data_IF_217432357492
#
_entry.id   IF_217432357492
#
_cell.length_a   1.000
_cell.length_b   1.000
_cell.length_c   1.000
_cell.angle_alpha   90.00
_cell.angle_beta   90.00
_cell.angle_gamma   90.00
#
_symmetry.space_group_name_H-M   'P 1'
#
loop_
_entity.id
_entity.type
_entity.pdbx_description
1 polymer ?
#
# COMPACT_ATOMS: atom_id res chain seq x y z
N UNK A 1 13.55 4.29 25.05
CA UNK A 1 12.33 4.04 24.79
C UNK A 1 11.56 3.23 23.92
N UNK A 2 11.31 2.30 24.08
CA UNK A 2 10.48 1.77 23.01
C UNK A 2 9.15 2.39 22.36
N UNK A 3 8.56 1.97 21.05
CA UNK A 3 7.56 2.92 20.32
C UNK A 3 7.37 1.52 20.11
N UNK A 4 5.98 1.50 19.98
CA UNK A 4 5.27 0.39 19.37
C UNK A 4 3.37 1.35 18.37
N UNK A 5 3.67 1.00 17.32
CA UNK A 5 2.52 1.63 16.14
C UNK A 5 1.94 0.30 15.77
N UNK A 6 0.21 0.84 15.67
CA UNK A 6 -0.65 -0.20 15.05
C UNK A 6 -0.89 0.71 13.33
N UNK A 7 -0.44 0.41 12.78
CA UNK A 7 -0.61 0.62 11.38
C UNK A 7 -1.77 -0.32 10.92
N UNK A 8 -2.72 0.62 10.53
CA UNK A 8 -3.79 0.21 9.40
C UNK A 8 -4.31 1.14 8.48
N UNK A 9 -4.41 0.92 7.22
CA UNK A 9 -4.12 2.43 6.42
C UNK A 9 -4.00 1.48 4.84
N UNK A 10 -5.02 2.93 3.76
CA UNK A 10 -4.83 2.23 2.77
C UNK A 10 -3.88 3.22 1.78
N UNK A 11 -2.93 3.99 3.16
CA UNK A 11 -2.01 4.81 2.34
C UNK A 11 -2.32 6.11 2.33
N UNK A 12 -2.15 7.15 1.12
CA UNK A 12 -2.10 7.95 1.34
C UNK A 12 -1.18 9.02 0.68
N UNK A 13 -0.83 10.30 1.29
CA UNK A 13 0.39 11.00 0.70
C UNK A 13 1.22 10.38 0.68
N UNK A 14 2.45 10.31 -0.39
CA UNK A 14 3.31 9.74 -0.04
C UNK A 14 4.45 10.66 1.09
N UNK A 15 4.38 12.20 0.90
CA UNK A 15 5.28 13.31 1.84
C UNK A 15 5.02 13.24 3.43
N UNK A 16 3.69 12.91 3.43
CA UNK A 16 3.44 12.46 4.96
C UNK A 16 3.79 11.12 5.75
N UNK A 17 3.92 10.27 4.79
CA UNK A 17 4.17 8.71 5.17
C UNK A 17 5.67 8.91 5.02
N UNK A 18 6.43 9.73 4.33
CA UNK A 18 8.37 10.18 3.94
C UNK A 18 8.36 10.73 5.63
N UNK A 19 7.80 11.72 6.32
CA UNK A 19 7.98 12.25 7.15
C UNK A 19 7.97 11.33 8.39
N UNK A 20 6.57 10.57 8.18
CA UNK A 20 6.55 9.63 9.69
C UNK A 20 7.64 8.59 9.85
N UNK A 21 8.00 7.77 8.70
CA UNK A 21 8.84 7.02 8.38
C UNK A 21 10.39 7.51 8.83
N UNK A 22 10.64 8.90 8.20
CA UNK A 22 12.20 9.62 8.70
C UNK A 22 11.96 9.32 10.43
N UNK A 23 10.87 9.93 10.91
CA UNK A 23 10.96 10.40 12.38
C UNK A 23 10.97 9.09 13.32
N UNK A 24 10.53 7.58 12.79
CA UNK A 24 10.64 6.37 13.20
C UNK A 24 12.03 5.85 13.03
N UNK A 25 12.49 6.12 11.95
CA UNK A 25 14.44 5.64 11.54
C UNK A 25 14.76 6.74 12.68
N UNK A 26 14.78 8.02 12.58
CA UNK A 26 15.61 8.50 13.72
C UNK A 26 15.34 8.20 15.41
N UNK A 27 14.39 7.26 15.12
CA UNK A 27 14.08 7.21 16.91
C UNK A 27 15.28 6.00 17.40
N UNK A 28 15.50 6.47 18.97
CA UNK A 28 16.43 6.01 19.59
C UNK A 28 16.39 4.32 19.97
N UNK A 29 15.17 4.25 20.39
CA UNK A 29 14.55 2.75 20.82
C UNK A 29 13.89 2.35 19.73
N UNK A 30 13.93 0.94 19.97
CA UNK A 30 13.03 -0.38 19.35
C UNK A 30 11.87 0.18 18.57
N UNK A 31 11.88 -0.06 17.74
CA UNK A 31 10.09 0.62 17.04
C UNK A 31 9.77 -0.46 16.52
N UNK A 32 8.17 -1.24 16.99
CA UNK A 32 7.49 -2.40 16.23
C UNK A 32 6.35 -1.72 15.93
N UNK A 33 6.27 -2.19 14.18
CA UNK A 33 5.12 -1.74 13.54
C UNK A 33 4.02 -3.16 14.00
N UNK A 34 2.41 -3.02 13.89
CA UNK A 34 1.53 -3.77 14.28
C UNK A 34 0.95 -3.59 13.06
N UNK A 35 0.83 -4.60 12.06
CA UNK A 35 -0.01 -4.16 10.69
C UNK A 35 -1.26 -5.87 10.96
N UNK A 36 -2.25 -5.39 12.04
CA UNK A 36 -3.45 -6.62 11.68
C UNK A 36 -4.44 -6.66 10.97
N UNK A 37 -4.38 -5.73 9.71
CA UNK A 37 -5.09 -6.66 8.02
C UNK A 37 -4.21 -5.96 7.27
N UNK A 38 -3.86 -4.27 7.11
CA UNK A 38 -3.70 -3.99 5.58
C UNK A 38 -2.56 -2.71 6.31
N UNK A 39 -1.38 -2.71 5.64
CA UNK A 39 -1.23 -1.65 5.33
C UNK A 39 -0.59 -1.26 4.14
N UNK A 40 -1.26 0.25 3.01
CA UNK A 40 -1.04 -0.06 1.66
C UNK A 40 0.12 1.11 1.92
N UNK A 41 0.95 1.18 0.06
CA UNK A 41 1.50 2.51 -0.17
C UNK A 41 2.31 3.47 0.97
N UNK A 42 1.58 4.58 1.18
CA UNK A 42 2.24 5.10 2.56
C UNK A 42 2.23 4.43 3.61
N UNK A 43 1.53 3.49 3.94
CA UNK A 43 1.79 2.53 4.98
C UNK A 43 2.97 2.01 5.00
N UNK A 44 3.05 0.94 3.90
CA UNK A 44 4.65 0.52 3.65
C UNK A 44 5.57 1.17 3.84
N UNK A 45 5.89 2.23 3.66
CA UNK A 45 7.04 3.24 3.88
C UNK A 45 7.25 3.46 5.13
N UNK A 46 5.94 3.28 5.59
CA UNK A 46 6.26 3.75 7.13
C UNK A 46 6.48 2.20 8.10
N UNK A 47 5.90 1.25 8.06
CA UNK A 47 6.02 0.01 7.97
C UNK A 47 7.74 -0.44 7.62
N UNK A 48 8.06 -0.21 6.47
CA UNK A 48 9.51 0.00 6.31
C UNK A 48 10.66 0.60 7.05
N UNK A 49 10.24 1.60 7.96
CA UNK A 49 10.70 2.26 8.96
C UNK A 49 11.44 1.28 10.05
N UNK A 50 10.60 0.62 10.32
CA UNK A 50 9.77 -0.28 12.08
C UNK A 50 11.49 -0.88 12.11
N UNK A 51 12.09 -0.85 13.15
CA UNK A 51 13.06 -2.72 13.18
C UNK A 51 12.13 -4.24 13.24
N UNK A 52 10.80 -3.87 13.07
CA UNK A 52 10.05 -4.85 12.95
C UNK A 52 9.12 -4.95 12.88
N UNK A 53 8.26 -5.97 11.99
CA UNK A 53 7.07 -5.61 11.55
C UNK A 53 6.34 -6.56 12.04
N UNK A 54 4.92 -6.69 12.75
CA UNK A 54 4.67 -7.63 13.42
C UNK A 54 3.10 -7.95 12.43
N UNK A 55 2.56 -9.19 11.63
CA UNK A 55 1.34 -9.03 10.94
C UNK A 55 0.65 -9.72 11.09
N UNK A 56 -0.76 -10.06 11.21
CA UNK A 56 -1.35 -11.37 11.18
C UNK A 56 -1.10 -12.00 10.39
N UNK A 57 -1.57 -13.50 10.09
CA UNK A 57 -1.10 -14.46 9.03
C UNK A 57 -1.91 -14.12 7.74
N UNK A 58 -3.05 -13.74 7.67
CA UNK A 58 -3.99 -13.29 6.70
C UNK A 58 -3.92 -11.26 6.68
N UNK A 59 -2.68 -10.57 7.02
CA UNK A 59 -2.19 -9.21 7.16
C UNK A 59 -1.55 -9.12 6.09
N UNK A 60 -1.82 -7.59 5.46
CA UNK A 60 -1.00 -7.87 3.74
C UNK A 60 -0.12 -6.11 3.73
N UNK A 61 1.00 -6.15 3.37
CA UNK A 61 1.16 -4.62 2.81
C UNK A 61 1.54 -4.57 1.44
N UNK A 62 1.31 -3.73 0.79
CA UNK A 62 1.24 -3.10 -0.53
C UNK A 62 2.22 -2.63 -0.99
N UNK A 63 2.24 -2.59 -2.45
CA UNK A 63 3.38 -1.84 -3.31
C UNK A 63 3.43 -0.50 -2.77
N UNK A 64 4.57 0.62 -2.88
CA UNK A 64 4.83 1.25 -2.70
C UNK A 64 5.01 2.71 -4.19
N UNK A 65 4.88 1.93 -5.27
CA UNK A 65 4.80 2.96 -6.09
C UNK A 65 3.80 4.05 -6.55
N UNK A 66 4.08 4.94 -7.43
CA UNK A 66 3.60 6.43 -7.21
C UNK A 66 2.67 6.63 -8.13
N UNK A 67 1.47 6.98 -7.75
CA UNK A 67 0.67 7.09 -8.39
C UNK A 67 0.29 8.62 -9.01
N UNK A 68 0.41 8.63 -10.12
CA UNK A 68 -0.09 10.40 -10.89
C UNK A 68 -1.49 10.22 -10.94
N UNK A 69 -2.48 10.90 -10.42
CA UNK A 69 -3.95 10.68 -10.04
C UNK A 69 -4.37 9.56 -10.24
N UNK A 70 -5.04 8.76 -11.30
CA UNK A 70 -5.14 7.30 -11.43
C UNK A 70 -4.50 6.74 -12.21
N UNK A 71 -3.16 7.32 -12.18
CA UNK A 71 -2.50 6.35 -13.18
C UNK A 71 -0.84 5.79 -12.84
N UNK A 72 -0.64 4.53 -12.53
CA UNK A 72 0.80 4.30 -12.43
C UNK A 72 1.64 5.22 -13.27
N UNK A 73 2.65 5.32 -12.24
CA UNK A 73 4.11 6.70 -12.92
C UNK A 73 4.76 5.40 -13.86
N UNK A 74 4.71 4.05 -13.65
CA UNK A 74 5.84 3.06 -14.30
C UNK A 74 4.73 3.05 -16.26
N UNK A 75 3.48 2.74 -15.64
CA UNK A 75 2.66 3.04 -16.89
C UNK A 75 2.80 4.31 -18.02
N UNK A 76 2.87 5.05 -17.16
CA UNK A 76 2.69 6.55 -17.93
C UNK A 76 4.27 6.52 -18.55
N UNK A 77 5.78 5.90 -18.19
CA UNK A 77 6.67 6.21 -18.59
C UNK A 77 6.91 4.71 -19.97
N UNK A 78 6.31 4.10 -19.46
CA UNK A 78 6.51 2.74 -20.56
C UNK A 78 5.33 3.26 -22.29
N UNK A 79 4.39 3.88 -21.46
CA UNK A 79 4.01 4.78 -23.08
C UNK A 79 4.88 5.64 -23.51
N UNK A 80 5.48 5.80 -23.23
CA UNK A 80 6.68 7.39 -23.23
C UNK A 80 7.76 6.28 -24.72
N UNK A 81 8.11 5.03 -23.49
CA UNK A 81 8.89 4.32 -24.07
C UNK A 81 8.63 3.49 -25.91
N UNK A 82 7.00 3.18 -25.74
CA UNK A 82 7.06 2.15 -26.49
C UNK A 82 6.60 2.77 -28.10
N UNK A 83 5.92 4.39 -27.89
CA UNK A 83 5.22 4.92 -28.80
C UNK A 83 6.21 6.00 -29.10
N UNK A 84 6.24 6.15 -30.90
CA UNK A 84 7.00 7.55 -31.21
C UNK A 84 6.63 8.87 -30.58
N UNK A 85 7.32 9.83 -30.11
CA UNK A 85 7.29 10.57 -29.24
C UNK A 85 5.91 11.87 -30.43
N UNK A 86 6.07 11.40 -31.35
CA UNK A 86 5.50 12.34 -32.19
C UNK A 86 3.83 12.02 -32.63
N UNK A 87 3.15 10.87 -31.56
CA UNK A 87 2.29 10.23 -31.44
C UNK A 87 1.76 10.69 -29.65
N UNK A 88 2.49 10.78 -28.99
CA UNK A 88 2.29 11.51 -27.64
C UNK A 88 2.33 12.61 -27.43
N UNK A 89 0.81 13.30 -27.00
CA UNK A 89 0.90 14.54 -25.93
C UNK A 89 1.39 14.94 -25.14
N UNK A 90 1.88 16.43 -25.84
CA UNK A 90 2.51 16.95 -24.19
C UNK A 90 2.32 16.64 -22.83
N UNK A 91 1.23 16.29 -22.51
CA UNK A 91 0.55 16.20 -20.74
C UNK A 91 1.02 14.86 -20.72
N UNK A 92 1.07 13.83 -21.24
CA UNK A 92 2.14 12.63 -21.27
C UNK A 92 3.14 12.83 -21.44
N UNK A 93 3.75 13.89 -21.79
CA UNK A 93 5.07 13.73 -21.65
C UNK A 93 5.46 14.05 -20.52
N UNK A 94 5.25 15.39 -20.15
CA UNK A 94 4.85 15.75 -18.77
C UNK A 94 5.38 14.87 -17.72
N UNK A 95 3.15 14.30 -17.57
CA UNK A 95 3.68 13.45 -16.46
C UNK A 95 4.35 11.86 -16.46
N UNK A 96 4.75 11.68 -17.99
CA UNK A 96 5.76 10.85 -17.72
C UNK A 96 7.37 11.21 -16.63
N UNK A 97 7.80 12.39 -17.30
CA UNK A 97 8.77 12.76 -16.32
C UNK A 97 8.73 13.11 -14.78
N UNK A 98 7.07 13.82 -14.50
CA UNK A 98 6.84 13.91 -12.94
C UNK A 98 7.05 12.30 -12.64
N UNK A 99 6.82 10.88 -13.68
CA UNK A 99 6.87 9.63 -12.92
C UNK A 99 8.46 9.31 -12.95
N UNK A 100 8.70 9.28 -14.06
CA UNK A 100 10.16 9.21 -13.46
C UNK A 100 10.95 9.67 -12.44
N UNK A 101 10.36 11.34 -11.74
CA UNK A 101 10.76 11.90 -10.89
C UNK A 101 10.19 11.21 -9.06
N UNK A 102 8.90 10.83 -9.50
CA UNK A 102 8.21 10.05 -8.27
C UNK A 102 8.91 8.70 -8.09
N UNK A 103 9.04 8.24 -8.99
CA UNK A 103 9.83 6.59 -8.73
C UNK A 103 11.14 6.87 -8.60
N UNK A 104 12.32 7.65 -8.85
CA UNK A 104 13.47 7.84 -8.16
C UNK A 104 12.74 8.55 -6.77
N UNK A 105 12.23 9.02 -6.50
CA UNK A 105 12.37 10.10 -4.92
C UNK A 105 11.76 8.74 -3.89
N UNK A 106 10.74 7.78 -4.27
CA UNK A 106 10.10 7.19 -3.67
C UNK A 106 11.43 5.83 -3.12
N UNK A 107 11.95 5.22 -4.12
CA UNK A 107 12.98 4.35 -4.57
C UNK A 107 14.19 4.64 -3.60
N UNK A 108 14.79 5.79 -3.60
CA UNK A 108 15.61 6.37 -2.66
C UNK A 108 14.86 6.60 -1.62
N UNK A 109 14.04 6.63 -0.79
CA UNK A 109 13.10 6.93 0.42
C UNK A 109 13.33 5.21 0.97
N UNK A 110 12.71 4.61 0.54
CA UNK A 110 12.74 3.20 0.45
C UNK A 110 13.98 2.36 0.35
N UNK A 111 15.19 2.55 -0.10
CA UNK A 111 16.13 1.80 -0.06
C UNK A 111 16.93 2.49 1.46
N UNK A 112 16.53 3.53 1.76
CA UNK A 112 17.46 4.35 2.90
C UNK A 112 16.95 3.96 4.22
N UNK A 113 15.52 3.13 3.96
CA UNK A 113 14.58 2.90 5.19
C UNK A 113 15.40 1.50 5.42
N UNK A 114 15.72 1.16 4.22
CA UNK A 114 15.89 -0.68 4.03
C UNK A 114 17.59 -0.76 4.69
N UNK A 115 18.08 -0.16 4.71
CA UNK A 115 19.79 -0.30 4.71
C UNK A 115 20.19 -0.22 5.97
N UNK A 116 19.28 0.27 6.93
CA UNK A 116 19.57 -0.50 8.17
C UNK A 116 19.04 -1.70 8.90
N UNK A 117 18.59 -2.64 8.14
CA UNK A 117 18.17 -3.93 8.12
C UNK A 117 18.65 -4.93 7.53
N UNK A 118 18.74 -4.50 6.16
CA UNK A 118 19.67 -5.23 5.14
C UNK A 118 21.06 -4.50 4.31
N UNK A 119 22.04 -5.38 3.51
CA UNK A 119 22.81 -5.23 3.32
C UNK A 119 21.93 -4.45 1.58
N UNK A 120 22.94 -3.40 0.85
CA UNK A 120 23.06 -1.91 0.53
C UNK A 120 22.48 -2.74 -1.12
N UNK A 121 22.50 -3.71 -1.52
CA UNK A 121 22.53 -4.30 -2.55
C UNK A 121 21.10 -4.58 -2.47
N UNK A 122 20.75 -5.70 -1.87
CA UNK A 122 19.44 -6.18 -1.22
C UNK A 122 18.80 -4.94 -1.31
N UNK A 123 18.96 -3.95 0.22
CA UNK A 123 18.15 -3.14 0.02
C UNK A 123 17.51 -2.02 -1.35
N UNK A 124 18.81 -1.75 -2.30
CA UNK A 124 18.50 -1.49 -3.49
C UNK A 124 17.51 -2.08 -4.70
N UNK A 125 17.57 -3.17 -4.55
CA UNK A 125 16.61 -4.19 -5.27
C UNK A 125 15.34 -4.34 -4.76
N UNK A 126 15.14 -4.43 -3.46
CA UNK A 126 13.76 -3.96 -2.88
C UNK A 126 13.27 -3.21 -3.06
N UNK A 127 14.11 -1.92 -2.94
CA UNK A 127 12.73 -0.69 -3.08
C UNK A 127 12.79 -0.72 -4.07
N UNK A 128 13.41 -0.77 -5.52
CA UNK A 128 13.50 -0.78 -6.51
C UNK A 128 12.07 -2.00 -7.00
N UNK A 129 11.39 -3.33 -6.50
CA UNK A 129 11.16 -3.83 -7.01
C UNK A 129 9.48 -3.28 -6.20
N UNK A 130 9.44 -2.93 -5.22
CA UNK A 130 8.43 -2.36 -4.25
C UNK A 130 7.64 -0.77 -4.97
N UNK A 131 8.71 -0.15 -5.70
CA UNK A 131 8.69 1.09 -6.26
C UNK A 131 8.34 1.21 -7.97
N UNK A 132 8.75 -0.06 -8.39
CA UNK A 132 8.80 0.69 -9.98
C UNK A 132 7.49 -0.22 -10.79
N UNK A 133 6.41 -0.63 -9.82
CA UNK A 133 5.41 -0.76 -10.43
C UNK A 133 5.71 -2.51 -11.21
N UNK A 134 6.27 -3.37 -10.56
CA UNK A 134 6.36 -4.61 -10.54
C UNK A 134 4.79 -5.07 -10.52
N UNK A 135 3.82 -5.10 -9.72
CA UNK A 135 2.51 -5.32 -9.34
C UNK A 135 1.94 -4.32 -9.47
N UNK A 136 0.59 -4.34 -9.69
CA UNK A 136 -0.46 -3.42 -9.30
C UNK A 136 -0.47 -3.17 -8.05
N UNK A 137 -1.02 -2.02 -7.62
CA UNK A 137 -1.08 -0.78 -6.46
C UNK A 137 -1.96 -1.63 -5.65
N UNK A 138 -2.88 -2.66 -5.95
CA UNK A 138 -4.08 -3.84 -5.37
C UNK A 138 -3.18 -5.10 -4.47
N UNK A 139 -2.00 -5.09 -5.23
CA UNK A 139 -1.15 -6.59 -4.77
C UNK A 139 -1.12 -6.71 -2.98
N UNK A 140 -0.98 -7.85 -2.67
CA UNK A 140 -1.23 -8.14 -1.66
C UNK A 140 0.35 -8.98 -1.27
N UNK A 141 1.07 -7.96 -0.32
CA UNK A 141 2.59 -8.94 -0.51
C UNK A 141 2.01 -9.29 1.48
N UNK A 142 1.90 -10.73 1.30
CA UNK A 142 1.82 -11.15 2.16
C UNK A 142 2.74 -11.41 3.74
N UNK A 143 2.07 -12.01 4.67
CA UNK A 143 3.52 -12.09 5.96
C UNK A 143 4.33 -12.73 5.39
N UNK A 144 3.95 -14.26 5.03
CA UNK A 144 5.57 -14.86 4.24
C UNK A 144 5.83 -13.97 2.89
N UNK A 145 5.77 -14.02 2.01
CA UNK A 145 6.23 -12.94 0.82
C UNK A 145 7.32 -11.93 1.35
N UNK A 146 6.55 -11.29 2.32
CA UNK A 146 7.49 -10.24 2.76
C UNK A 146 8.37 -10.57 3.88
N UNK A 147 8.51 -11.75 4.62
CA UNK A 147 9.61 -12.32 4.93
C UNK A 147 10.62 -12.77 3.68
N UNK A 148 10.26 -13.54 2.80
CA UNK A 148 11.29 -13.91 1.60
C UNK A 148 11.65 -13.03 1.14
N UNK A 149 11.44 -11.31 0.89
CA UNK A 149 11.74 -10.09 0.97
C UNK A 149 13.13 -10.15 1.53
N UNK A 150 13.02 -10.46 2.95
CA UNK A 150 14.05 -9.92 3.67
C UNK A 150 13.76 -8.85 4.54
N UNK A 151 12.34 -9.10 4.78
CA UNK A 151 12.11 -7.68 5.81
C UNK A 151 11.72 -8.36 7.26
N UNK A 152 11.81 -7.67 8.33
CA UNK A 152 12.17 -8.35 9.79
C UNK A 152 10.54 -8.63 10.35
N UNK A 153 9.65 -9.52 9.49
CA UNK A 153 8.57 -10.32 9.91
C UNK A 153 8.50 -11.22 10.84
N UNK A 154 7.08 -10.84 11.54
CA UNK A 154 6.60 -11.97 12.46
C UNK A 154 5.00 -12.09 12.55
N UNK A 155 4.77 -13.31 13.28
CA UNK A 155 3.37 -13.57 12.61
C UNK A 155 2.79 -13.65 14.09
N UNK A 156 3.28 -13.06 15.58
CA UNK A 156 2.49 -13.65 16.71
C UNK A 156 2.32 -12.12 17.34
N UNK A 157 1.13 -11.58 16.23
CA UNK A 157 0.33 -10.68 16.98
C UNK A 157 -0.03 -10.72 18.15
N UNK A 158 -0.07 -9.78 19.35
CA UNK A 158 -0.44 -9.97 20.24
C UNK A 158 -2.28 -9.91 20.44
N UNK A 159 -2.88 -10.43 21.52
CA UNK A 159 -4.05 -10.29 21.80
C UNK A 159 -4.78 -8.92 21.55
N UNK A 160 -4.03 -8.37 22.68
CA UNK A 160 -4.16 -6.89 22.93
C UNK A 160 -4.47 -5.73 21.93
N UNK A 161 -3.85 -6.21 20.56
CA UNK A 161 -3.55 -5.23 19.35
C UNK A 161 -5.13 -5.15 18.76
N UNK A 162 -5.70 -6.93 18.81
CA UNK A 162 -6.53 -7.70 18.07
C UNK A 162 -8.10 -6.79 19.13
N UNK A 163 -7.64 -7.17 20.17
CA UNK A 163 -9.18 -6.28 21.13
C UNK A 163 -8.96 -4.54 20.22
N UNK A 164 -7.69 -4.32 20.86
CA UNK A 164 -7.63 -2.64 20.63
C UNK A 164 -8.49 -2.24 18.91
N UNK A 165 -8.34 -2.79 17.85
CA UNK A 165 -9.31 -2.63 17.00
C UNK A 165 -10.61 -2.93 16.65
N UNK A 166 -11.09 -3.72 17.64
CA UNK A 166 -12.61 -3.77 18.12
C UNK A 166 -13.11 -2.49 17.93
N UNK A 167 -12.33 -1.21 19.23
CA UNK A 167 -12.84 -0.66 19.05
C UNK A 167 -13.06 0.29 18.24
N UNK A 168 -12.23 0.46 17.18
CA UNK A 168 -12.84 1.24 16.33
C UNK A 168 -12.84 0.32 14.51
N UNK A 169 -14.11 0.32 14.96
CA UNK A 169 -15.14 -0.43 13.45
C UNK A 169 -14.77 0.54 12.23
N UNK A 170 -14.26 -0.04 11.45
CA UNK A 170 -14.12 0.65 10.50
C UNK A 170 -15.63 1.10 9.24
N UNK A 171 -15.61 2.53 9.31
CA UNK A 171 -16.49 2.74 9.18
C UNK A 171 -16.80 2.33 7.56
N UNK A 172 -17.92 1.59 6.81
CA UNK A 172 -18.30 0.57 5.89
C UNK A 172 -18.57 2.23 5.01
N UNK A 173 -17.44 3.18 4.57
CA UNK A 173 -17.43 3.44 3.13
C UNK A 173 -17.89 2.53 1.70
N UNK A 174 -18.63 2.82 1.60
CA UNK A 174 -19.47 2.12 0.25
C UNK A 174 -18.56 2.71 -0.87
N UNK A 175 -17.22 2.24 -0.72
CA UNK A 175 -16.33 2.53 -1.50
C UNK A 175 -16.40 1.34 -2.64
N UNK A 176 -17.09 0.80 -3.55
CA UNK A 176 -17.67 0.15 -4.84
C UNK A 176 -16.33 -0.90 -5.04
N UNK A 177 -15.50 -1.26 -4.71
CA UNK A 177 -14.75 -2.23 -4.86
C UNK A 177 -14.58 -3.80 -4.55
N UNK A 178 -15.37 -4.22 -4.10
CA UNK A 178 -15.40 -5.53 -3.72
C UNK A 178 -16.66 -6.11 -4.62
N UNK A 179 -16.37 -7.43 -4.67
CA UNK A 179 -17.43 -8.56 -5.48
C UNK A 179 -18.62 -8.73 -4.48
N UNK A 180 -19.55 -7.94 -4.92
CA UNK A 180 -21.26 -8.04 -4.25
C UNK A 180 -21.57 -9.46 -4.47
N UNK A 181 -21.86 -10.56 -3.86
CA UNK A 181 -22.37 -11.45 -3.85
C UNK A 181 -24.34 -10.61 -3.79
N UNK A 182 -25.09 -10.89 -4.46
CA UNK A 182 -26.05 -10.49 -4.31
C UNK A 182 -27.49 -11.63 -4.23
N UNK A 183 -27.23 -12.32 -3.03
CA UNK A 183 -28.23 -13.42 -3.35
C UNK A 183 -29.55 -13.70 -3.15
N UNK A 184 -30.15 -11.95 -3.57
CA UNK A 184 -31.92 -12.12 -3.53
C UNK A 184 -32.39 -12.68 -4.64
N UNK A 185 -33.72 -13.80 -4.00
CA UNK A 185 -34.59 -14.60 -5.07
C UNK A 185 -35.46 -13.71 -5.59
N UNK A 186 -35.58 -14.33 -7.04
CA UNK A 186 -36.63 -13.67 -7.64
C UNK A 186 -37.61 -13.19 -7.01
N UNK A 187 -38.10 -11.90 -6.58
CA UNK A 187 -39.44 -11.78 -6.29
C UNK A 187 -40.50 -11.96 -7.52
N UNK A 188 -41.55 -12.80 -6.85
CA UNK A 188 -42.83 -13.05 -8.14
C UNK A 188 -43.78 -11.57 -7.83
N UNK A 189 -43.92 -11.04 -8.97
CA UNK A 189 -44.93 -9.48 -8.79
C UNK A 189 -46.17 -10.06 -8.48
N UNK A 190 -46.52 -9.03 -7.45
CA UNK A 190 -47.71 -9.16 -7.46
C UNK A 190 -48.84 -8.46 -8.53
N UNK A 191 -49.54 -9.37 -8.70
CA UNK A 191 -50.87 -8.41 -9.34
C UNK A 191 -51.61 -7.63 -8.80
N UNK A 192 -51.20 -6.25 -9.69
CA UNK A 192 -51.95 -4.76 -10.04
C UNK A 192 -53.18 -5.45 -10.17
N UNK A 193 -54.08 -5.27 -9.25
CA UNK A 193 -55.52 -5.33 -8.95
C UNK A 193 -55.81 -3.61 -9.08
N UNK A 194 -56.32 -3.31 -10.40
CA UNK A 194 -56.49 -1.80 -11.17
C UNK A 194 -57.99 -2.01 -10.82
N UNK A 195 -58.42 -1.21 -9.46
CA UNK A 195 -59.79 -0.66 -9.63
C UNK A 195 -59.95 0.82 -9.38
N UNK A 196 -61.24 1.15 -9.78
CA UNK A 196 -61.98 2.38 -10.09
C UNK A 196 -61.06 3.42 -11.32
N UNK A 197 -61.83 4.31 -12.25
CA UNK A 197 -63.38 4.08 -12.69
C UNK A 197 -63.75 3.92 -14.11
#
# INVERSE_FOLDING_TARGET
MPLDIVLHTPGGLVLAATQIARAIQGHKGKVTVFVPHYAMSGGTLIALAADEIVMCDHSVLGPIDPQLGQMPAASLIRVVEQKPITEIDDQRLVLADVGRKAIAQVETVARRLLTDKMDEEKAATLAAQLATGTWTHDYHISAEEAREMGLPVRTDMPEEILELMTLYPQPVRRLGGGVEYLPEPRHREARRVTTSR
#
